data_IF_358039930218
#
_entry.id   IF_358039930218
#
_cell.length_a   1.000
_cell.length_b   1.000
_cell.length_c   1.000
_cell.angle_alpha   90.00
_cell.angle_beta   90.00
_cell.angle_gamma   90.00
#
_symmetry.space_group_name_H-M   'P 1'
#
loop_
_entity.id
_entity.type
_entity.pdbx_description
1 polymer ?
#
# COMPACT_ATOMS: atom_id res chain seq x y z
N UNK A 1 -14.28 -5.71 23.37
CA UNK A 1 -14.57 -4.69 22.14
C UNK A 1 -13.93 -3.15 22.25
N UNK A 2 -12.98 -3.22 22.71
CA UNK A 2 -12.65 -1.54 23.32
C UNK A 2 -11.37 -1.34 21.89
N UNK A 3 -10.70 -2.31 21.78
CA UNK A 3 -9.61 -1.96 20.77
C UNK A 3 -9.38 -0.70 19.07
N UNK A 4 -11.11 -2.14 19.12
CA UNK A 4 -11.23 -2.05 17.65
C UNK A 4 -12.10 -0.65 17.85
N UNK A 5 -13.03 0.07 18.66
CA UNK A 5 -13.41 1.34 18.36
C UNK A 5 -12.10 2.33 18.68
N UNK A 6 -11.18 2.01 19.35
CA UNK A 6 -10.13 3.39 19.19
C UNK A 6 -9.62 3.60 18.22
N UNK A 7 -9.50 2.47 16.90
CA UNK A 7 -8.64 2.51 15.95
C UNK A 7 -9.22 3.80 14.94
N UNK A 8 -10.72 3.81 14.87
CA UNK A 8 -11.47 4.59 14.46
C UNK A 8 -11.13 5.96 14.72
N UNK A 9 -10.22 6.58 15.64
CA UNK A 9 -9.96 7.76 15.95
C UNK A 9 -8.67 7.79 15.92
N UNK A 10 -7.87 6.76 15.76
CA UNK A 10 -6.65 7.21 14.92
C UNK A 10 -6.08 7.61 13.71
N UNK A 11 -5.51 8.43 13.36
CA UNK A 11 -4.96 8.82 11.69
C UNK A 11 -3.59 7.85 11.72
N UNK A 12 -2.90 7.68 12.45
CA UNK A 12 -1.96 6.56 12.38
C UNK A 12 -1.74 5.21 13.17
N UNK A 13 -0.80 4.35 12.69
CA UNK A 13 -0.59 3.54 13.18
C UNK A 13 0.75 3.13 13.11
N UNK A 14 1.36 2.73 13.83
CA UNK A 14 2.62 1.90 14.13
C UNK A 14 2.99 0.63 14.33
N UNK A 15 3.50 -0.21 13.54
CA UNK A 15 3.50 -1.98 13.48
C UNK A 15 4.96 -2.34 13.70
N UNK A 16 4.87 -2.73 14.84
CA UNK A 16 6.43 -3.47 14.56
C UNK A 16 6.64 -4.87 13.55
N UNK A 17 5.46 -5.91 13.56
CA UNK A 17 5.47 -6.41 12.76
C UNK A 17 3.98 -7.63 12.43
N UNK A 18 3.68 -7.74 11.15
CA UNK A 18 2.89 -8.41 11.17
C UNK A 18 3.01 -9.54 10.75
N UNK A 19 1.72 -10.74 11.72
CA UNK A 19 2.29 -11.82 11.22
C UNK A 19 0.57 -12.52 11.15
N UNK A 20 -0.22 -12.89 9.76
CA UNK A 20 -0.79 -13.19 8.82
C UNK A 20 -1.01 -14.79 9.64
N UNK A 21 -1.80 -15.41 10.75
CA UNK A 21 -2.07 -16.63 10.72
C UNK A 21 -2.53 -17.44 9.39
N UNK A 22 -2.70 -18.28 8.87
CA UNK A 22 -3.02 -18.67 7.07
C UNK A 22 -4.48 -18.96 7.04
N UNK A 23 -5.24 -18.83 8.16
CA UNK A 23 -6.67 -19.11 8.44
C UNK A 23 -7.12 -18.45 8.65
N UNK A 24 -7.75 -17.33 7.84
CA UNK A 24 -9.38 -16.37 7.45
C UNK A 24 -10.35 -16.46 6.41
N UNK A 25 -10.80 -17.91 6.78
CA UNK A 25 -12.22 -18.00 6.10
C UNK A 25 -12.96 -18.10 6.97
N UNK A 26 -13.74 -16.84 6.89
CA UNK A 26 -15.09 -16.35 7.39
C UNK A 26 -15.76 -15.23 7.24
N UNK A 27 -16.56 -15.44 6.63
CA UNK A 27 -17.20 -14.10 5.88
C UNK A 27 -17.94 -13.11 6.67
N UNK A 28 -18.13 -13.98 7.85
CA UNK A 28 -18.68 -12.71 8.91
C UNK A 28 -17.70 -11.91 9.45
N UNK A 29 -16.33 -12.51 9.63
CA UNK A 29 -14.86 -11.19 9.93
C UNK A 29 -14.76 -10.66 8.98
N UNK A 30 -14.90 -10.91 7.99
CA UNK A 30 -15.09 -10.30 6.43
C UNK A 30 -15.89 -8.80 6.40
N UNK A 31 -17.00 -9.23 7.03
CA UNK A 31 -18.00 -8.04 6.99
C UNK A 31 -17.66 -7.11 8.26
N UNK A 32 -16.84 -7.67 9.52
CA UNK A 32 -17.18 -6.78 10.39
C UNK A 32 -15.75 -6.42 10.13
N UNK A 33 -14.62 -6.58 9.51
CA UNK A 33 -13.40 -6.23 8.85
C UNK A 33 -13.80 -4.65 7.84
N UNK A 34 -14.89 -4.63 7.16
CA UNK A 34 -15.64 -4.45 6.31
C UNK A 34 -16.45 -3.03 7.02
N UNK A 35 -16.65 -3.31 7.85
CA UNK A 35 -17.37 -2.53 8.81
C UNK A 35 -16.15 -1.43 9.61
N UNK A 36 -15.42 -1.99 9.85
CA UNK A 36 -13.75 -1.66 10.62
C UNK A 36 -13.43 -0.38 10.18
N UNK A 37 -12.77 -0.88 8.59
CA UNK A 37 -12.39 -0.58 7.65
C UNK A 37 -13.27 0.94 7.16
N UNK A 38 -14.31 0.96 7.03
CA UNK A 38 -15.31 2.03 6.07
C UNK A 38 -15.42 3.29 7.64
N UNK A 39 -15.34 2.86 9.09
CA UNK A 39 -15.00 3.93 9.70
C UNK A 39 -13.47 4.07 10.40
N UNK A 40 -12.74 3.51 10.30
CA UNK A 40 -11.37 3.64 9.99
C UNK A 40 -10.64 5.07 9.76
N UNK A 41 -9.95 6.17 10.30
CA UNK A 41 -9.76 7.18 9.78
C UNK A 41 -7.85 7.04 9.07
N UNK A 42 -7.08 6.03 9.52
CA UNK A 42 -6.04 5.67 9.51
C UNK A 42 -5.45 6.04 8.27
N UNK A 43 -4.83 7.14 7.85
CA UNK A 43 -4.02 7.38 6.40
C UNK A 43 -2.65 7.08 6.39
N UNK A 44 -2.04 7.30 7.79
CA UNK A 44 -0.56 6.57 7.81
C UNK A 44 -0.02 5.64 8.38
N UNK A 45 0.13 4.56 7.89
CA UNK A 45 0.87 3.08 8.47
C UNK A 45 2.52 3.29 8.40
N UNK A 46 2.88 2.92 9.47
CA UNK A 46 4.72 3.21 9.51
C UNK A 46 4.56 1.01 9.94
N UNK A 47 5.67 0.58 9.41
CA UNK A 47 5.47 -0.59 9.36
C UNK A 47 6.85 -1.34 9.44
N UNK A 48 7.27 -1.72 10.60
CA UNK A 48 8.83 -1.76 11.06
C UNK A 48 9.44 -2.78 10.34
N UNK A 49 8.54 -4.27 10.07
CA UNK A 49 9.29 -5.28 9.54
C UNK A 49 8.16 -5.91 8.62
N UNK A 50 8.79 -6.13 7.22
CA UNK A 50 7.84 -6.57 6.53
C UNK A 50 8.59 -8.02 5.85
N UNK A 51 7.63 -9.16 6.28
CA UNK A 51 8.14 -10.44 5.81
C UNK A 51 7.44 -10.82 4.28
N UNK A 52 5.91 -10.40 3.82
CA UNK A 52 5.07 -11.30 3.39
C UNK A 52 3.95 -9.97 2.50
N UNK A 53 3.59 -10.20 1.47
CA UNK A 53 3.21 -9.18 0.66
C UNK A 53 1.74 -9.43 0.73
N UNK A 54 1.13 -10.18 1.67
CA UNK A 54 -0.10 -10.51 1.96
C UNK A 54 -0.14 -9.57 3.04
N UNK A 55 0.83 -9.52 3.99
CA UNK A 55 0.54 -8.32 5.03
C UNK A 55 0.28 -6.73 4.23
N UNK A 56 0.58 -6.41 3.08
CA UNK A 56 0.38 -5.21 2.37
C UNK A 56 -1.45 -5.30 2.29
N UNK A 57 -1.77 -6.39 1.57
CA UNK A 57 -3.18 -6.92 0.92
C UNK A 57 -4.18 -6.57 2.02
N UNK A 58 -3.78 -7.25 3.31
CA UNK A 58 -4.09 -7.05 4.59
C UNK A 58 -4.70 -5.68 4.85
N UNK A 59 -3.56 -4.62 4.62
CA UNK A 59 -3.33 -3.26 5.60
C UNK A 59 -3.90 -2.85 4.15
N UNK A 60 -3.90 -2.82 3.02
CA UNK A 60 -4.65 -1.79 2.33
C UNK A 60 -6.61 -2.06 2.50
N UNK A 61 -6.92 -3.37 2.85
CA UNK A 61 -8.14 -3.64 3.05
C UNK A 61 -8.76 -3.47 4.28
N UNK A 62 -7.55 -2.78 5.20
CA UNK A 62 -7.99 -3.09 6.41
C UNK A 62 -8.36 -1.15 7.01
N UNK A 63 -7.29 -0.23 6.29
CA UNK A 63 -7.28 0.81 5.91
C UNK A 63 -7.55 1.07 4.57
N UNK A 64 -8.43 1.53 4.17
CA UNK A 64 -8.87 1.50 2.77
C UNK A 64 -8.66 3.52 2.69
N UNK A 65 -8.46 4.33 3.39
CA UNK A 65 -7.97 5.44 3.18
C UNK A 65 -6.45 5.91 3.46
N UNK A 66 -5.76 4.51 3.12
CA UNK A 66 -4.56 4.37 3.76
C UNK A 66 -3.96 5.27 2.48
N UNK A 67 -2.84 6.52 2.54
CA UNK A 67 -2.25 6.94 1.59
C UNK A 67 -0.96 7.24 1.58
N UNK A 68 -0.05 7.10 2.80
CA UNK A 68 0.85 6.68 3.43
C UNK A 68 1.65 5.15 4.03
N UNK A 69 2.26 4.55 3.49
CA UNK A 69 2.72 3.64 4.00
C UNK A 69 4.57 3.15 3.84
N UNK A 70 5.13 3.38 5.23
CA UNK A 70 6.33 3.36 5.53
C UNK A 70 7.04 2.13 6.01
N UNK A 71 7.92 1.54 5.87
CA UNK A 71 8.60 0.48 6.01
C UNK A 71 9.92 0.32 6.29
N UNK A 72 9.75 -0.33 7.49
CA UNK A 72 11.44 0.38 7.86
C UNK A 72 12.41 -0.82 7.27
N UNK A 73 12.16 -2.00 7.20
CA UNK A 73 13.06 -3.13 7.15
C UNK A 73 12.26 -4.33 5.87
N UNK A 74 12.51 -4.50 4.80
CA UNK A 74 12.32 -5.22 4.10
C UNK A 74 13.54 -6.85 4.25
N UNK A 75 12.83 -7.64 4.51
CA UNK A 75 14.21 -9.31 4.56
C UNK A 75 13.52 -10.11 3.76
N UNK A 76 14.66 -10.54 2.81
CA UNK A 76 14.83 -11.59 2.48
C UNK A 76 13.76 -11.39 0.95
N UNK A 77 13.59 -10.02 0.45
CA UNK A 77 11.96 -9.64 -0.55
C UNK A 77 12.58 -9.29 -1.69
N UNK A 78 12.85 -9.44 -2.65
CA UNK A 78 13.43 -8.84 -3.88
C UNK A 78 12.02 -7.38 -3.86
N UNK A 79 13.21 -6.48 -3.60
CA UNK A 79 12.63 -5.10 -3.73
C UNK A 79 12.09 -4.71 -5.15
N UNK A 80 12.49 -4.76 -6.12
CA UNK A 80 11.70 -5.01 -7.08
C UNK A 80 10.58 -5.06 -7.89
N UNK A 81 10.24 -6.73 -7.53
CA UNK A 81 9.11 -7.91 -7.18
C UNK A 81 8.51 -7.13 -6.34
N UNK A 82 8.66 -6.69 -5.00
CA UNK A 82 7.52 -5.68 -4.04
C UNK A 82 6.86 -4.57 -4.51
N UNK A 83 7.79 -3.77 -5.35
CA UNK A 83 7.02 -2.49 -6.43
C UNK A 83 6.12 -2.71 -7.29
N UNK A 84 6.47 -3.89 -8.16
CA UNK A 84 5.74 -4.39 -9.40
C UNK A 84 4.28 -4.37 -8.36
N UNK A 85 4.52 -5.66 -7.63
CA UNK A 85 3.35 -6.11 -6.75
C UNK A 85 2.16 -4.64 -6.17
N UNK A 86 2.82 -3.90 -5.72
CA UNK A 86 2.77 -3.00 -5.18
C UNK A 86 1.08 -2.24 -6.09
N UNK A 87 2.38 -1.60 -7.71
CA UNK A 87 1.58 -1.17 -8.31
C UNK A 87 0.49 -1.48 -8.58
N UNK A 88 0.74 -3.12 -9.22
CA UNK A 88 -0.32 -4.03 -9.62
C UNK A 88 -1.39 -3.59 -8.85
N UNK A 89 -1.07 -3.79 -7.85
CA UNK A 89 -2.63 -3.89 -6.19
C UNK A 89 -3.07 -2.29 -6.61
N UNK A 90 -2.65 -1.44 -6.86
CA UNK A 90 -2.97 0.41 -6.65
C UNK A 90 -3.77 0.37 -8.24
N UNK A 91 -3.36 -0.51 -8.76
CA UNK A 91 -3.89 0.04 -10.68
C UNK A 91 -5.47 -1.42 -10.64
N UNK A 92 -5.29 -2.20 -9.66
CA UNK A 92 -6.43 -3.33 -9.69
C UNK A 92 -7.42 -3.25 -8.61
N UNK A 93 -6.97 -2.65 -7.25
CA UNK A 93 -8.12 -2.78 -6.13
C UNK A 93 -8.56 -1.91 -5.72
N UNK A 94 -8.71 -0.76 -6.27
CA UNK A 94 -9.52 0.42 -7.01
C UNK A 94 -8.86 1.63 -5.79
N UNK A 95 -8.13 1.07 -4.50
CA UNK A 95 -7.65 2.18 -3.71
C UNK A 95 -6.65 3.39 -4.36
N UNK A 96 -7.70 3.79 -4.37
CA UNK A 96 -7.24 5.63 -5.12
C UNK A 96 -6.68 6.39 -4.30
N UNK A 97 -6.83 6.14 -3.03
CA UNK A 97 -6.07 7.13 -1.97
C UNK A 97 -4.45 6.31 -1.45
N UNK A 98 -4.48 5.35 -2.05
CA UNK A 98 -2.74 5.03 -1.61
C UNK A 98 -2.32 5.56 -3.03
N UNK A 99 -0.99 6.66 -2.57
CA UNK A 99 0.10 7.70 -3.12
C UNK A 99 1.13 7.73 -2.73
N UNK A 100 1.45 7.21 -1.49
CA UNK A 100 2.78 7.79 -1.19
C UNK A 100 3.43 6.34 -0.41
N UNK A 101 4.58 5.58 -0.93
CA UNK A 101 5.22 4.66 -0.01
C UNK A 101 6.76 5.39 0.20
N UNK A 102 7.08 4.97 1.10
CA UNK A 102 8.20 4.92 1.95
C UNK A 102 9.00 4.06 1.94
N UNK A 103 10.31 3.47 1.49
CA UNK A 103 11.08 2.01 2.00
C UNK A 103 12.57 2.83 2.56
N UNK A 104 13.07 2.26 3.60
CA UNK A 104 14.28 2.77 4.39
C UNK A 104 14.94 1.32 3.67
N UNK A 105 15.81 1.95 2.83
CA UNK A 105 17.06 0.87 2.21
C UNK A 105 18.06 1.32 2.45
N UNK A 106 18.85 0.97 3.13
CA UNK A 106 20.05 1.00 3.91
C UNK A 106 21.61 1.26 2.71
N UNK A 107 21.07 2.06 1.63
CA UNK A 107 21.99 1.90 0.48
C UNK A 107 21.90 3.02 -0.46
N UNK A 108 23.51 4.51 -0.75
CA UNK A 108 23.33 4.84 -1.42
C UNK A 108 23.04 4.71 -3.11
N UNK A 109 22.46 3.41 -3.13
CA UNK A 109 23.03 3.24 -4.60
C UNK A 109 21.98 4.14 -5.30
N UNK A 110 22.65 4.78 -5.91
CA UNK A 110 21.58 5.69 -7.29
C UNK A 110 20.66 4.66 -8.26
N UNK A 111 21.69 3.34 -8.50
CA UNK A 111 21.24 1.88 -9.64
C UNK A 111 19.56 1.88 -8.90
N UNK A 112 19.18 1.75 -7.67
CA UNK A 112 17.77 1.29 -7.14
C UNK A 112 16.67 2.90 -7.85
N UNK A 113 17.20 3.67 -7.30
CA UNK A 113 16.79 4.97 -8.17
C UNK A 113 15.97 4.56 -9.28
N UNK A 114 17.29 4.12 -10.18
CA UNK A 114 17.12 4.33 -11.92
C UNK A 114 16.25 3.31 -12.07
N UNK A 115 16.33 1.76 -11.14
CA UNK A 115 15.41 0.94 -11.17
C UNK A 115 13.75 0.86 -11.22
N UNK A 116 14.03 1.71 -9.87
CA UNK A 116 12.61 1.82 -9.53
C UNK A 116 11.44 3.18 -10.70
N UNK A 117 12.56 3.71 -10.95
CA UNK A 117 11.97 4.59 -12.42
C UNK A 117 11.45 3.72 -13.66
N UNK A 118 12.46 3.02 -13.75
CA UNK A 118 11.90 2.06 -14.87
C UNK A 118 11.01 0.59 -14.81
N UNK A 119 10.67 0.33 -13.77
CA UNK A 119 9.51 -0.12 -12.85
C UNK A 119 8.17 0.57 -13.11
N UNK A 120 8.54 1.87 -12.54
CA UNK A 120 7.32 3.01 -12.91
C UNK A 120 6.87 3.24 -14.17
N UNK A 121 8.03 3.48 -15.07
CA UNK A 121 7.74 3.76 -16.22
C UNK A 121 7.29 3.08 -17.02
N UNK A 122 7.30 1.62 -16.53
CA UNK A 122 6.96 0.37 -17.48
C UNK A 122 5.60 -0.09 -16.85
N UNK A 123 5.04 0.59 -16.02
CA UNK A 123 3.31 0.39 -15.64
C UNK A 123 2.72 1.48 -15.92
N UNK A 124 1.88 1.48 -16.83
CA UNK A 124 0.90 2.42 -17.86
C UNK A 124 -0.38 2.97 -17.10
N UNK A 125 -0.27 2.74 -16.02
CA UNK A 125 -0.91 3.54 -15.20
C UNK A 125 -0.88 4.81 -14.62
N UNK A 126 0.26 5.14 -14.33
CA UNK A 126 0.76 6.08 -13.54
C UNK A 126 0.94 7.46 -14.65
N UNK A 127 0.47 8.35 -14.03
CA UNK A 127 0.12 9.50 -14.75
C UNK A 127 1.65 10.46 -14.70
N UNK A 128 1.76 10.63 -13.35
CA UNK A 128 2.71 11.39 -12.35
C UNK A 128 3.29 10.88 -11.59
N UNK A 129 4.84 10.67 -11.53
CA UNK A 129 5.69 9.86 -10.07
C UNK A 129 6.46 10.88 -9.83
N UNK A 130 6.95 11.01 -8.54
CA UNK A 130 8.59 11.59 -7.75
C UNK A 130 9.07 10.23 -6.91
N UNK A 131 10.21 10.36 -7.28
CA UNK A 131 11.23 9.49 -6.33
C UNK A 131 11.87 10.39 -5.43
N UNK A 132 12.15 10.18 -4.63
CA UNK A 132 13.28 11.42 -3.57
C UNK A 132 13.65 10.68 -2.68
N UNK A 133 15.38 10.75 -2.59
CA UNK A 133 15.97 9.76 -1.31
C UNK A 133 16.13 11.01 -0.61
N UNK A 134 15.85 10.64 1.11
CA UNK A 134 16.05 11.63 1.82
C UNK A 134 16.79 10.56 2.96
N UNK A 135 17.86 10.95 2.73
CA UNK A 135 19.10 9.72 3.95
C UNK A 135 19.21 8.64 3.45
N UNK A 136 18.31 7.68 4.15
CA UNK A 136 18.81 5.96 3.81
C UNK A 136 16.95 5.49 3.39
N UNK A 137 16.13 7.02 2.95
CA UNK A 137 14.78 6.61 3.04
C UNK A 137 14.75 6.61 1.52
N UNK A 138 14.17 5.81 0.80
CA UNK A 138 13.45 6.04 -0.33
C UNK A 138 11.94 6.53 -0.65
N UNK A 139 11.51 7.77 -0.80
CA UNK A 139 9.80 8.22 -1.17
C UNK A 139 9.54 7.90 -2.57
N UNK A 140 8.65 6.92 -3.03
CA UNK A 140 7.53 7.14 -3.91
C UNK A 140 6.47 7.38 -3.96
N UNK A 141 6.41 8.40 -4.74
CA UNK A 141 5.00 9.19 -4.69
C UNK A 141 4.44 8.71 -6.06
N UNK A 142 2.90 8.65 -5.93
CA UNK A 142 2.36 9.20 -7.50
C UNK A 142 1.01 9.17 -7.65
N UNK A 143 0.50 9.90 -8.78
CA UNK A 143 -0.98 9.91 -9.05
C UNK A 143 -1.33 8.95 -10.04
N UNK A 144 -2.06 8.55 -9.55
CA UNK A 144 -3.26 7.79 -10.71
C UNK A 144 -4.05 8.38 -11.93
N UNK A 145 -4.11 8.41 -12.90
CA UNK A 145 -4.92 8.86 -14.23
C UNK A 145 -6.55 7.93 -13.79
N UNK A 146 -7.00 9.76 -13.15
CA UNK A 146 -8.26 9.29 -13.25
C UNK A 146 -9.55 8.79 -13.95
N UNK A 147 -9.01 9.38 -15.41
CA UNK A 147 -9.51 9.47 -16.35
C UNK A 147 -9.91 7.86 -16.73
N UNK A 148 -8.53 7.28 -16.84
CA UNK A 148 -8.35 5.48 -16.95
C UNK A 148 -9.46 4.62 -15.96
N UNK A 149 -9.77 4.93 -14.42
CA UNK A 149 -10.51 4.39 -13.84
C UNK A 149 -11.59 5.02 -13.98
N UNK A 150 -12.48 5.79 -14.07
CA UNK A 150 -13.39 5.70 -14.48
C UNK A 150 -14.08 5.33 -16.02
N UNK A 151 -13.27 5.28 -17.35
CA UNK A 151 -13.39 4.73 -18.06
C UNK A 151 -13.80 3.37 -17.82
N UNK A 152 -12.95 2.32 -16.70
CA UNK A 152 -12.64 0.79 -16.87
C UNK A 152 -14.50 0.58 -15.86
N UNK A 153 -14.80 1.43 -14.93
CA UNK A 153 -15.72 1.51 -13.99
C UNK A 153 -16.79 1.48 -14.99
N UNK A 154 -17.19 2.11 -16.13
CA UNK A 154 -17.85 2.02 -16.97
C UNK A 154 -17.96 1.06 -17.84
N UNK A 155 -17.14 0.45 -18.04
CA UNK A 155 -16.95 -0.73 -19.31
C UNK A 155 -17.61 -2.02 -18.25
N UNK A 156 -17.54 -2.13 -17.11
CA UNK A 156 -18.47 -2.98 -16.17
C UNK A 156 -19.49 -3.06 -15.33
N UNK A 157 -20.07 -1.34 -15.59
CA UNK A 157 -21.59 -1.19 -15.73
C UNK A 157 -22.65 -1.70 -16.50
N UNK A 158 -21.63 -1.69 -17.88
CA UNK A 158 -22.74 -1.75 -19.07
C UNK A 158 -23.40 -3.51 -19.41
N UNK A 159 -22.83 -4.51 -18.40
CA UNK A 159 -23.09 -5.51 -18.25
C UNK A 159 -24.38 -6.27 -17.88
#
# INVERSE_FOLDING_TARGET
MDIICRLSELDSLKIHSLSLSSTCDSSMEEINRCFISNKNKITKIYLEKFNKIEEINFLIKFCPRMNYLHIDSINNMDIELFIKEILDKINNDGNQYFYTLCLSIPTEDNNMIEKFKNIINSNKSIVWYSIKCILDVIYLQWKKDYYQYMNKIKTTINY
#
